data_IF_966844751933
#
_entry.id   IF_966844751933
#
_cell.length_a   1.000
_cell.length_b   1.000
_cell.length_c   1.000
_cell.angle_alpha   90.00
_cell.angle_beta   90.00
_cell.angle_gamma   90.00
#
_symmetry.space_group_name_H-M   'P 1'
#
loop_
_entity.id
_entity.type
_entity.pdbx_description
1 polymer ?
#
# COMPACT_ATOMS: atom_id res chain seq x y z
N UNK A 1 72.13 -18.54 -20.11
CA UNK A 1 71.26 -17.88 -19.01
C UNK A 1 70.10 -17.87 -19.58
N UNK A 2 68.92 -18.54 -18.86
CA UNK A 2 67.95 -18.39 -19.55
C UNK A 2 66.98 -17.12 -19.20
N UNK A 3 66.44 -16.31 -20.03
CA UNK A 3 65.82 -15.03 -19.33
C UNK A 3 64.30 -15.27 -18.78
N UNK A 4 64.50 -15.27 -17.53
CA UNK A 4 63.59 -15.27 -16.33
C UNK A 4 61.99 -13.97 -16.99
N UNK A 5 61.40 -14.37 -17.84
CA UNK A 5 60.75 -13.31 -18.20
C UNK A 5 59.57 -12.98 -16.89
N UNK A 6 59.47 -11.53 -16.43
CA UNK A 6 58.33 -11.51 -15.45
C UNK A 6 56.77 -12.38 -15.53
N UNK A 7 56.73 -12.34 -14.36
CA UNK A 7 55.05 -12.78 -14.43
C UNK A 7 54.44 -11.80 -15.43
N UNK A 8 53.47 -11.75 -15.86
CA UNK A 8 52.07 -11.03 -16.15
C UNK A 8 51.61 -10.31 -15.11
N UNK A 9 51.34 -8.84 -14.91
CA UNK A 9 50.37 -8.42 -13.92
C UNK A 9 49.26 -9.05 -14.15
N UNK A 10 48.61 -9.20 -13.01
CA UNK A 10 47.38 -9.96 -13.14
C UNK A 10 46.21 -8.96 -13.89
N UNK A 11 45.51 -9.60 -14.82
CA UNK A 11 44.55 -8.54 -15.76
C UNK A 11 43.46 -7.87 -14.81
N UNK A 12 43.97 -6.45 -14.38
CA UNK A 12 42.69 -5.61 -13.62
C UNK A 12 41.19 -5.93 -14.24
N UNK A 13 40.01 -6.73 -14.29
CA UNK A 13 39.11 -7.08 -14.99
C UNK A 13 38.51 -5.56 -14.16
N UNK A 14 38.34 -4.08 -15.00
CA UNK A 14 37.45 -3.55 -14.94
C UNK A 14 35.94 -3.73 -14.84
N UNK A 15 35.69 -3.92 -12.88
CA UNK A 15 34.08 -4.61 -13.08
C UNK A 15 33.28 -3.76 -13.01
N UNK A 16 33.30 -2.60 -12.99
CA UNK A 16 32.40 -1.18 -13.20
C UNK A 16 31.08 -1.61 -14.28
N UNK A 17 31.53 -1.86 -15.82
CA UNK A 17 30.79 -1.64 -16.53
C UNK A 17 30.18 -2.72 -16.46
N UNK A 18 30.28 -4.08 -15.86
CA UNK A 18 29.61 -5.58 -15.49
C UNK A 18 28.71 -5.28 -14.11
N UNK A 19 29.31 -4.69 -13.14
CA UNK A 19 28.49 -3.83 -12.19
C UNK A 19 27.08 -2.92 -12.76
N UNK A 20 26.92 -2.21 -13.91
CA UNK A 20 26.55 -1.23 -14.22
C UNK A 20 25.55 -2.16 -15.24
N UNK A 21 25.91 -3.17 -16.13
CA UNK A 21 25.36 -3.52 -16.92
C UNK A 21 24.21 -4.67 -15.89
N UNK A 22 24.70 -5.38 -14.49
CA UNK A 22 23.93 -5.80 -14.03
C UNK A 22 22.57 -4.71 -13.79
N UNK A 23 23.39 -3.69 -12.70
CA UNK A 23 22.06 -2.52 -12.67
C UNK A 23 20.77 -2.40 -13.15
N UNK A 24 21.54 -2.23 -15.06
CA UNK A 24 20.33 -1.78 -15.69
C UNK A 24 19.70 -3.04 -16.26
N UNK A 25 20.04 -4.22 -16.10
CA UNK A 25 19.67 -5.37 -16.67
C UNK A 25 18.47 -5.34 -15.34
N UNK A 26 18.36 -5.75 -14.18
CA UNK A 26 17.68 -5.74 -12.87
C UNK A 26 16.52 -4.83 -12.92
N UNK A 27 16.92 -3.26 -13.32
CA UNK A 27 16.03 -2.21 -13.48
C UNK A 27 14.90 -2.47 -14.43
N UNK A 28 15.65 -3.08 -15.91
CA UNK A 28 14.87 -3.30 -16.91
C UNK A 28 13.83 -4.42 -16.54
N UNK A 29 14.59 -5.32 -15.77
CA UNK A 29 13.38 -6.80 -15.70
C UNK A 29 12.61 -6.49 -14.76
N UNK A 30 12.66 -5.56 -13.45
CA UNK A 30 11.61 -4.97 -12.47
C UNK A 30 10.76 -4.58 -13.07
N UNK A 31 10.83 -3.42 -14.10
CA UNK A 31 10.08 -2.18 -15.17
C UNK A 31 9.44 -3.65 -15.71
N UNK A 32 9.87 -4.40 -16.43
CA UNK A 32 8.59 -5.56 -16.90
C UNK A 32 7.91 -6.25 -16.60
N UNK A 33 8.55 -6.61 -15.07
CA UNK A 33 7.52 -7.66 -14.27
C UNK A 33 6.80 -6.45 -13.06
N UNK A 34 6.79 -5.43 -13.67
CA UNK A 34 5.87 -4.69 -12.80
C UNK A 34 4.55 -4.65 -12.85
N UNK A 35 3.91 -5.37 -13.60
CA UNK A 35 2.13 -5.64 -13.93
C UNK A 35 1.95 -6.94 -13.02
N UNK A 36 2.86 -7.62 -12.92
CA UNK A 36 2.95 -9.11 -11.80
C UNK A 36 3.36 -8.95 -10.92
N UNK A 37 3.92 -7.55 -10.08
CA UNK A 37 4.50 -7.90 -8.53
C UNK A 37 3.36 -7.42 -7.60
N UNK A 38 2.21 -6.94 -8.11
CA UNK A 38 1.28 -7.00 -6.54
C UNK A 38 0.40 -8.42 -6.17
N UNK A 39 0.51 -9.84 -6.88
CA UNK A 39 0.29 -10.69 -6.49
C UNK A 39 1.32 -10.98 -5.24
N UNK A 40 2.52 -11.16 -5.55
CA UNK A 40 3.96 -11.11 -5.13
C UNK A 40 4.04 -10.54 -3.76
N UNK A 41 4.01 -8.81 -3.84
CA UNK A 41 4.08 -7.99 -2.62
C UNK A 41 3.01 -8.73 -1.34
N UNK A 42 1.68 -8.57 -1.98
CA UNK A 42 0.58 -9.32 -1.18
C UNK A 42 0.47 -10.34 -0.12
N UNK A 43 0.99 -11.34 -1.36
CA UNK A 43 1.70 -12.96 -0.87
C UNK A 43 2.67 -12.88 0.36
N UNK A 44 3.78 -11.55 -0.12
CA UNK A 44 4.57 -11.60 1.23
C UNK A 44 4.75 -10.93 2.25
N UNK A 45 3.34 -9.90 2.17
CA UNK A 45 2.73 -9.48 3.63
C UNK A 45 2.11 -10.28 4.17
N UNK A 46 1.22 -10.71 3.44
CA UNK A 46 0.29 -11.82 4.14
C UNK A 46 1.56 -13.45 4.82
N UNK A 47 2.70 -13.58 4.61
CA UNK A 47 3.51 -14.18 4.86
C UNK A 47 4.19 -13.89 5.70
N UNK A 48 4.60 -12.55 5.71
CA UNK A 48 5.08 -11.68 7.15
C UNK A 48 4.36 -11.37 8.34
N UNK A 49 3.03 -11.65 7.82
CA UNK A 49 2.11 -11.48 9.21
C UNK A 49 1.91 -13.05 9.58
N UNK A 50 1.68 -14.10 8.86
CA UNK A 50 1.70 -15.87 9.20
C UNK A 50 2.83 -15.97 10.35
N UNK A 51 4.06 -15.79 9.56
CA UNK A 51 5.44 -16.41 10.23
C UNK A 51 5.48 -16.25 11.59
N UNK A 52 5.27 -15.33 12.51
CA UNK A 52 5.25 -15.66 13.74
C UNK A 52 4.12 -16.49 14.26
N UNK A 53 3.13 -16.64 13.91
CA UNK A 53 2.17 -17.72 14.05
C UNK A 53 2.45 -19.26 13.92
N UNK A 54 3.52 -19.27 12.64
CA UNK A 54 4.26 -20.71 12.41
C UNK A 54 5.30 -20.90 13.11
N UNK A 55 6.02 -19.86 13.57
CA UNK A 55 6.97 -20.08 14.82
C UNK A 55 6.50 -20.38 15.93
N UNK A 56 5.62 -20.12 16.06
CA UNK A 56 4.49 -20.14 17.73
C UNK A 56 4.12 -21.31 17.53
N UNK A 57 3.64 -22.11 16.34
CA UNK A 57 3.62 -23.94 16.54
C UNK A 57 4.41 -24.35 15.89
N UNK A 58 5.74 -23.98 15.77
CA UNK A 58 6.92 -24.88 15.22
C UNK A 58 7.52 -25.08 16.75
N UNK A 59 7.83 -24.09 17.32
CA UNK A 59 8.29 -24.43 18.90
C UNK A 59 6.85 -25.25 19.76
N UNK A 60 5.84 -25.40 19.49
CA UNK A 60 4.83 -26.37 20.25
C UNK A 60 5.34 -27.71 19.38
N UNK A 61 6.43 -28.10 18.19
CA UNK A 61 6.28 -29.60 18.11
C UNK A 61 5.62 -29.95 16.70
N UNK A 62 5.15 -28.85 15.93
CA UNK A 62 4.33 -29.26 15.23
C UNK A 62 5.28 -28.91 13.95
N UNK A 63 5.07 -29.47 12.50
CA UNK A 63 5.81 -29.24 11.29
C UNK A 63 5.86 -27.87 10.70
N UNK A 64 6.41 -27.06 10.22
CA UNK A 64 6.38 -26.23 9.85
C UNK A 64 5.85 -25.78 8.53
N UNK A 65 5.44 -27.16 7.81
CA UNK A 65 4.38 -27.61 6.79
C UNK A 65 2.71 -27.46 6.97
N UNK A 66 2.33 -28.29 8.59
CA UNK A 66 1.32 -28.10 8.68
C UNK A 66 0.90 -26.79 9.49
N UNK A 67 1.83 -26.53 10.36
CA UNK A 67 1.95 -24.64 10.98
C UNK A 67 1.60 -23.90 9.82
N UNK A 68 1.82 -23.64 8.83
CA UNK A 68 1.92 -22.66 7.44
C UNK A 68 0.22 -23.29 6.98
N UNK A 69 -0.08 -24.43 6.79
CA UNK A 69 -1.43 -25.08 6.75
C UNK A 69 -2.44 -23.96 7.65
N UNK A 70 -2.65 -24.17 8.96
CA UNK A 70 -3.25 -23.78 9.77
C UNK A 70 -3.29 -22.58 9.75
N UNK A 71 -2.02 -21.90 9.87
CA UNK A 71 -2.08 -20.05 9.61
C UNK A 71 -2.74 -19.44 8.70
N UNK A 72 -2.79 -20.34 7.41
CA UNK A 72 -3.30 -20.20 5.98
C UNK A 72 -4.55 -20.52 6.56
N UNK A 73 -5.23 -21.68 6.74
CA UNK A 73 -6.58 -21.64 6.90
C UNK A 73 -7.52 -20.42 8.07
N UNK A 74 -6.45 -20.26 9.07
CA UNK A 74 -6.99 -19.51 9.63
C UNK A 74 -7.13 -17.97 9.30
N UNK A 75 -6.42 -17.36 8.57
CA UNK A 75 -6.15 -15.96 7.92
C UNK A 75 -7.74 -15.86 6.72
N UNK A 76 -7.66 -17.37 5.94
CA UNK A 76 -8.38 -17.69 4.94
C UNK A 76 -10.35 -17.71 5.41
N UNK A 77 -9.84 -18.09 6.28
CA UNK A 77 -11.13 -18.53 6.75
C UNK A 77 -11.91 -16.91 8.02
N UNK A 78 -10.89 -15.94 8.34
CA UNK A 78 -10.86 -15.20 8.78
C UNK A 78 -11.85 -13.66 7.74
N UNK A 79 -11.03 -14.00 6.70
CA UNK A 79 -11.15 -13.21 5.46
C UNK A 79 -12.63 -13.44 5.24
N UNK A 80 -12.65 -15.09 4.97
CA UNK A 80 -13.93 -15.08 4.02
C UNK A 80 -15.01 -15.00 5.31
N UNK A 81 -14.98 -14.89 6.71
CA UNK A 81 -16.17 -14.54 7.33
C UNK A 81 -16.25 -13.11 7.19
N UNK A 82 -15.10 -12.04 7.36
CA UNK A 82 -15.58 -10.87 7.10
C UNK A 82 -16.09 -10.54 5.86
N UNK A 83 -15.20 -10.99 5.10
CA UNK A 83 -16.27 -10.84 3.31
C UNK A 83 -17.73 -11.29 3.41
N UNK A 84 -18.29 -12.15 4.14
CA UNK A 84 -19.82 -12.79 4.05
C UNK A 84 -20.21 -11.69 4.96
N UNK A 85 -19.62 -11.20 5.82
CA UNK A 85 -20.66 -10.53 6.75
C UNK A 85 -20.34 -8.99 6.00
N UNK A 86 -19.37 -8.54 5.76
CA UNK A 86 -19.12 -7.41 4.93
C UNK A 86 -19.92 -6.86 3.66
N UNK A 87 -19.42 -7.84 2.57
CA UNK A 87 -20.42 -7.72 1.47
C UNK A 87 -21.76 -7.39 1.27
N UNK A 88 -22.77 -8.00 2.09
CA UNK A 88 -24.33 -7.93 1.75
C UNK A 88 -24.41 -6.58 2.69
N UNK A 89 -23.59 -5.84 3.35
CA UNK A 89 -23.91 -4.97 3.94
C UNK A 89 -23.17 -3.58 3.13
N UNK A 90 -22.03 -3.38 2.69
CA UNK A 90 -21.62 -3.07 1.35
C UNK A 90 -22.48 -3.18 0.08
N UNK A 91 -23.14 -3.72 -0.15
CA UNK A 91 -23.95 -3.95 -1.22
C UNK A 91 -24.99 -2.98 -1.34
N UNK A 92 -25.76 -2.78 0.01
CA UNK A 92 -26.54 -2.41 0.75
C UNK A 92 -26.29 -0.82 0.67
N UNK A 93 -25.24 -0.28 0.99
CA UNK A 93 -24.98 0.92 1.39
C UNK A 93 -24.67 1.36 -0.56
N UNK A 94 -24.35 0.72 -1.15
CA UNK A 94 -23.73 0.98 -2.62
C UNK A 94 -25.11 1.14 -2.97
N UNK A 95 -26.15 0.61 -3.14
CA UNK A 95 -27.31 0.54 -3.95
C UNK A 95 -28.29 2.04 -3.01
N UNK A 96 -28.14 2.26 -1.78
CA UNK A 96 -28.18 3.37 -1.44
C UNK A 96 -27.61 4.65 -2.15
N UNK A 97 -26.59 4.75 -2.39
CA UNK A 97 -25.50 5.77 -2.95
C UNK A 97 -25.81 5.98 -4.35
N UNK A 98 -26.07 4.51 -5.01
CA UNK A 98 -26.65 4.86 -6.55
C UNK A 98 -27.41 5.30 -6.65
N UNK A 99 -28.82 4.95 -5.83
CA UNK A 99 -30.20 5.73 -5.74
C UNK A 99 -29.98 7.31 -5.38
N UNK A 100 -29.31 7.79 -4.42
CA UNK A 100 -28.83 9.30 -4.44
C UNK A 100 -28.16 10.13 -5.58
N UNK A 101 -27.35 9.36 -6.40
CA UNK A 101 -26.84 10.03 -7.66
C UNK A 101 -27.65 10.99 -8.12
N UNK A 102 -28.45 11.43 -8.50
CA UNK A 102 -29.44 11.77 -9.46
C UNK A 102 -29.88 12.75 -8.38
N UNK A 103 -29.96 13.20 -6.93
CA UNK A 103 -30.19 13.89 -6.32
C UNK A 103 -28.99 15.19 -6.06
N UNK A 104 -27.76 13.97 -6.04
CA UNK A 104 -26.69 15.08 -5.79
C UNK A 104 -26.03 15.64 -7.05
N UNK A 105 -26.63 15.22 -8.38
CA UNK A 105 -26.92 15.29 -9.77
C UNK A 105 -28.04 17.27 -10.06
N UNK A 106 -29.13 17.11 -9.55
CA UNK A 106 -29.93 18.27 -9.39
C UNK A 106 -29.22 19.05 -8.27
N UNK A 107 -28.88 18.65 -7.17
CA UNK A 107 -28.60 19.81 -6.41
C UNK A 107 -27.22 20.64 -6.94
N UNK A 108 -26.10 20.08 -7.17
CA UNK A 108 -24.74 20.55 -7.86
C UNK A 108 -25.42 21.76 -9.20
N UNK A 109 -25.99 21.21 -9.92
CA UNK A 109 -26.59 22.03 -10.92
C UNK A 109 -27.56 23.04 -11.16
N UNK A 110 -28.13 22.89 -10.03
CA UNK A 110 -29.32 24.07 -9.40
C UNK A 110 -28.85 24.97 -8.61
N UNK A 111 -28.22 24.43 -7.41
CA UNK A 111 -27.56 25.30 -6.52
C UNK A 111 -26.25 25.81 -6.59
N UNK A 112 -25.08 24.84 -6.27
CA UNK A 112 -24.08 24.56 -6.03
C UNK A 112 -23.62 25.61 -7.44
N UNK A 113 -23.28 25.04 -8.81
CA UNK A 113 -22.65 25.81 -10.02
C UNK A 113 -23.39 27.23 -9.60
N UNK A 114 -24.41 27.72 -9.87
CA UNK A 114 -24.83 29.18 -9.59
C UNK A 114 -24.74 29.60 -8.44
N UNK A 115 -24.47 29.43 -7.57
CA UNK A 115 -23.87 30.19 -5.69
C UNK A 115 -22.14 30.29 -6.36
N UNK A 116 -21.94 29.07 -6.96
CA UNK A 116 -20.26 29.34 -6.91
C UNK A 116 -20.16 30.47 -8.51
N UNK A 117 -21.04 31.00 -9.38
CA UNK A 117 -21.02 31.73 -10.51
C UNK A 117 -21.18 32.71 -9.90
N UNK A 118 -22.35 33.01 -9.06
CA UNK A 118 -22.63 34.38 -8.10
C UNK A 118 -21.74 34.96 -7.74
N UNK A 119 -21.00 33.85 -6.71
CA UNK A 119 -19.88 34.52 -5.57
C UNK A 119 -18.55 34.66 -6.42
N UNK A 120 -18.05 34.15 -7.14
CA UNK A 120 -16.55 34.31 -7.72
C UNK A 120 -16.32 34.99 -9.22
N UNK A 121 -17.96 35.63 -9.75
CA UNK A 121 -17.98 36.34 -10.86
C UNK A 121 -17.26 35.63 -12.12
N UNK A 122 -17.48 34.91 -12.39
CA UNK A 122 -16.79 33.20 -13.39
C UNK A 122 -17.30 33.52 -14.56
N UNK A 123 -18.44 34.31 -14.52
CA UNK A 123 -19.02 35.02 -15.94
C UNK A 123 -18.48 35.42 -16.98
N UNK A 124 -17.16 36.13 -16.88
CA UNK A 124 -16.54 36.38 -17.80
C UNK A 124 -14.71 36.34 -18.19
N UNK A 125 -14.73 35.02 -17.67
CA UNK A 125 -13.07 34.30 -17.94
C UNK A 125 -13.63 33.26 -18.96
N UNK A 126 -13.76 33.52 -19.90
CA UNK A 126 -13.53 32.94 -21.71
C UNK A 126 -13.75 31.49 -21.71
N UNK A 127 -13.93 30.46 -20.47
CA UNK A 127 -14.15 29.17 -20.62
C UNK A 127 -15.58 28.62 -21.07
N UNK A 128 -14.83 28.02 -21.70
CA UNK A 128 -16.04 26.96 -22.74
C UNK A 128 -17.06 27.21 -22.50
N UNK A 129 -18.16 27.51 -22.89
CA UNK A 129 -19.24 26.84 -21.94
C UNK A 129 -19.69 25.15 -21.94
N UNK A 130 -18.95 24.73 -20.94
CA UNK A 130 -18.79 23.27 -21.08
C UNK A 130 -20.47 22.90 -19.90
N UNK A 131 -21.30 22.23 -20.95
CA UNK A 131 -22.36 22.11 -20.85
C UNK A 131 -21.99 20.30 -20.20
N UNK A 132 -21.81 20.87 -18.96
CA UNK A 132 -21.42 19.95 -18.10
C UNK A 132 -22.85 18.98 -17.49
N UNK A 133 -23.73 19.26 -18.06
CA UNK A 133 -25.00 18.39 -17.77
C UNK A 133 -24.72 17.14 -19.11
N UNK A 134 -24.65 17.96 -20.30
CA UNK A 134 -24.47 16.62 -21.37
C UNK A 134 -23.05 16.00 -20.81
N UNK A 135 -21.82 16.27 -20.45
CA UNK A 135 -20.90 15.62 -20.50
C UNK A 135 -20.70 15.22 -18.95
N UNK A 136 -21.88 15.23 -18.25
CA UNK A 136 -21.92 14.58 -17.03
C UNK A 136 -23.18 13.29 -17.60
N UNK A 137 -24.06 13.58 -17.71
CA UNK A 137 -25.05 12.74 -18.68
C UNK A 137 -23.90 11.59 -19.65
N UNK A 138 -23.50 12.03 -20.46
CA UNK A 138 -23.11 10.85 -20.98
C UNK A 138 -21.44 10.42 -20.65
N UNK A 139 -20.59 10.97 -19.25
CA UNK A 139 -20.19 10.09 -18.37
C UNK A 139 -20.07 9.38 -17.93
N UNK A 140 -21.99 9.79 -17.52
CA UNK A 140 -22.94 8.69 -16.47
C UNK A 140 -22.99 7.54 -16.69
N UNK A 141 -23.61 7.62 -18.69
CA UNK A 141 -23.41 6.51 -19.48
C UNK A 141 -22.51 5.84 -19.57
N UNK A 142 -21.60 6.47 -19.28
CA UNK A 142 -20.02 5.70 -19.42
C UNK A 142 -19.78 5.24 -18.51
N UNK A 143 -19.97 5.55 -16.85
CA UNK A 143 -20.04 5.21 -15.79
C UNK A 143 -20.74 4.20 -16.05
N UNK A 144 -22.19 4.18 -16.64
CA UNK A 144 -22.77 3.25 -16.29
C UNK A 144 -22.44 1.64 -17.37
N UNK A 145 -21.98 2.35 -18.51
CA UNK A 145 -21.44 1.27 -19.23
C UNK A 145 -19.86 1.20 -19.38
N UNK A 146 -19.07 1.83 -18.23
CA UNK A 146 -17.77 0.92 -17.39
C UNK A 146 -18.52 -0.07 -16.60
N UNK A 147 -19.18 0.39 -15.56
CA UNK A 147 -19.67 -0.80 -14.68
C UNK A 147 -20.31 -1.92 -15.22
N UNK A 148 -21.15 -1.56 -16.43
CA UNK A 148 -21.78 -2.65 -16.91
C UNK A 148 -20.87 -3.46 -18.23
N UNK A 149 -20.05 -2.76 -18.61
CA UNK A 149 -18.45 -3.37 -19.43
C UNK A 149 -17.72 -4.05 -18.96
N UNK A 150 -17.23 -2.83 -17.67
CA UNK A 150 -16.16 -4.04 -16.43
C UNK A 150 -16.82 -5.34 -16.03
N UNK A 151 -18.03 -5.37 -15.57
CA UNK A 151 -19.14 -6.47 -15.34
C UNK A 151 -19.20 -7.25 -16.51
N UNK A 152 -19.38 -6.75 -18.01
CA UNK A 152 -19.67 -7.81 -18.92
C UNK A 152 -18.36 -7.95 -19.18
N UNK A 153 -17.21 -7.42 -19.11
CA UNK A 153 -15.39 -7.67 -19.44
C UNK A 153 -15.35 -9.00 -18.58
N UNK A 154 -15.45 -8.35 -17.15
CA UNK A 154 -15.09 -9.44 -16.02
C UNK A 154 -16.34 -11.19 -16.36
N UNK A 155 -17.27 -10.81 -17.03
CA UNK A 155 -17.76 -11.97 -17.30
C UNK A 155 -18.14 -12.16 -18.51
N UNK A 156 -17.70 -11.28 -19.70
CA UNK A 156 -17.73 -11.63 -21.14
C UNK A 156 -16.93 -12.54 -21.82
N UNK A 157 -15.26 -12.07 -21.25
CA UNK A 157 -14.11 -12.98 -21.76
C UNK A 157 -14.02 -13.76 -20.51
N UNK A 158 -13.95 -14.86 -20.87
CA UNK A 158 -13.63 -16.09 -19.80
C UNK A 158 -12.28 -16.23 -19.57
N UNK A 159 -11.10 -15.40 -20.84
CA UNK A 159 -9.71 -15.23 -20.11
C UNK A 159 -9.62 -13.98 -19.40
N UNK A 160 -9.85 -12.90 -19.33
CA UNK A 160 -9.96 -11.66 -18.28
C UNK A 160 -10.37 -12.57 -16.96
N UNK A 161 -11.34 -13.15 -16.70
CA UNK A 161 -11.84 -13.81 -15.61
C UNK A 161 -11.26 -14.88 -15.38
N UNK A 162 -10.54 -15.94 -16.28
CA UNK A 162 -9.13 -16.64 -15.65
C UNK A 162 -8.08 -15.72 -15.23
N UNK A 163 -7.33 -14.76 -15.89
CA UNK A 163 -6.04 -14.32 -15.99
C UNK A 163 -7.15 -13.12 -14.22
N UNK A 164 -7.41 -12.43 -13.90
CA UNK A 164 -7.97 -12.16 -12.48
C UNK A 164 -8.29 -13.12 -11.81
N UNK A 165 -8.68 -14.78 -11.65
CA UNK A 165 -9.09 -15.35 -10.48
C UNK A 165 -7.35 -15.65 -10.20
N UNK A 166 -6.58 -16.51 -11.75
CA UNK A 166 -5.25 -16.61 -12.04
C UNK A 166 -4.06 -15.83 -11.06
N UNK A 167 -4.59 -14.19 -11.31
CA UNK A 167 -3.80 -13.70 -10.22
C UNK A 167 -4.53 -13.59 -8.49
N UNK A 168 -5.70 -14.07 -8.64
CA UNK A 168 -6.29 -13.67 -7.25
C UNK A 168 -5.80 -14.97 -6.47
N UNK A 169 -5.56 -15.99 -7.01
CA UNK A 169 -4.66 -17.48 -6.71
C UNK A 169 -2.87 -17.08 -6.53
N UNK A 170 -2.94 -16.46 -7.19
CA UNK A 170 -1.35 -16.00 -6.60
C UNK A 170 -0.78 -15.95 -5.64
N UNK A 171 -1.74 -15.03 -5.02
CA UNK A 171 -1.62 -13.91 -3.62
C UNK A 171 -1.44 -15.37 -2.89
N UNK A 172 -2.40 -16.08 -2.81
CA UNK A 172 -2.21 -17.70 -1.61
C UNK A 172 -1.47 -18.64 -1.63
N UNK A 173 -1.17 -19.09 -2.79
CA UNK A 173 0.58 -19.50 -3.40
C UNK A 173 1.59 -18.63 -3.02
N UNK A 174 1.85 -17.59 -3.06
CA UNK A 174 2.90 -17.41 -3.19
C UNK A 174 3.68 -16.83 -1.40
N UNK A 175 2.12 -16.76 -0.67
CA UNK A 175 1.80 -16.33 0.56
C UNK A 175 2.47 -17.68 1.48
N UNK A 176 1.75 -18.73 1.18
CA UNK A 176 2.37 -20.20 1.22
C UNK A 176 3.25 -20.34 1.00
N UNK A 177 4.27 -20.52 0.03
CA UNK A 177 5.12 -20.73 -0.51
C UNK A 177 6.56 -19.96 0.41
N UNK A 178 6.22 -18.84 0.47
CA UNK A 178 7.15 -17.66 1.74
C UNK A 178 7.13 -17.79 2.90
N UNK A 179 6.18 -18.10 3.16
CA UNK A 179 6.13 -18.81 4.79
C UNK A 179 6.87 -19.93 5.36
N UNK A 180 6.95 -20.90 4.25
CA UNK A 180 7.21 -22.45 4.38
C UNK A 180 8.84 -22.51 4.27
N UNK A 181 9.08 -21.54 3.35
CA UNK A 181 10.29 -21.62 3.01
C UNK A 181 11.60 -20.57 3.40
N UNK A 182 10.82 -19.63 4.07
CA UNK A 182 11.67 -18.10 4.32
C UNK A 182 12.85 -18.37 4.85
N UNK A 183 13.03 -19.13 5.80
CA UNK A 183 14.32 -19.56 6.54
C UNK A 183 15.06 -20.26 5.46
N UNK A 184 14.91 -21.15 4.64
CA UNK A 184 15.94 -21.41 3.86
C UNK A 184 16.42 -20.69 2.67
N UNK A 185 15.45 -19.48 2.42
CA UNK A 185 15.78 -18.66 0.99
C UNK A 185 16.90 -17.88 1.73
N UNK A 186 16.26 -16.85 3.02
CA UNK A 186 17.51 -16.11 4.04
C UNK A 186 18.48 -16.84 4.21
N UNK A 187 18.59 -18.56 4.43
CA UNK A 187 20.14 -18.98 4.28
C UNK A 187 20.92 -18.81 3.51
N UNK A 188 20.35 -19.49 1.70
CA UNK A 188 20.59 -19.41 1.01
C UNK A 188 21.06 -17.99 0.74
N UNK A 189 20.63 -17.04 0.72
CA UNK A 189 20.84 -15.76 0.58
C UNK A 189 22.08 -15.30 1.23
N UNK A 190 22.12 -15.72 2.36
CA UNK A 190 23.11 -15.55 2.80
C UNK A 190 24.75 -16.08 2.70
N UNK A 191 24.50 -17.34 2.12
CA UNK A 191 25.68 -18.45 1.39
C UNK A 191 26.30 -17.84 0.25
N UNK A 192 25.66 -16.77 -0.29
CA UNK A 192 25.90 -15.90 -1.45
C UNK A 192 26.78 -14.76 -1.13
N UNK A 193 27.26 -14.88 0.07
CA UNK A 193 28.37 -13.47 0.39
C UNK A 193 29.36 -14.41 1.12
N UNK A 194 30.49 -13.80 0.77
CA UNK A 194 31.69 -14.16 1.49
C UNK A 194 31.84 -14.58 3.09
N UNK A 195 32.05 -15.47 3.22
CA UNK A 195 32.06 -15.61 5.06
C UNK A 195 32.47 -14.88 5.72
N UNK A 196 33.90 -13.82 5.66
CA UNK A 196 34.01 -12.50 6.37
C UNK A 196 33.28 -11.67 6.62
N UNK A 197 31.72 -11.22 5.31
CA UNK A 197 30.85 -10.64 5.82
C UNK A 197 29.34 -10.99 6.30
N UNK A 198 29.31 -12.61 6.14
CA UNK A 198 27.93 -13.21 6.77
C UNK A 198 27.70 -12.14 7.88
N UNK A 199 27.95 -12.00 9.29
CA UNK A 199 28.03 -11.91 10.23
C UNK A 199 27.13 -10.45 10.25
N UNK A 200 27.84 -9.62 9.42
CA UNK A 200 27.39 -8.32 8.92
C UNK A 200 26.41 -8.36 8.90
N UNK A 201 26.28 -9.25 7.06
CA UNK A 201 25.34 -9.16 6.36
C UNK A 201 23.61 -9.42 6.75
N UNK A 202 24.49 -10.41 7.50
CA UNK A 202 23.37 -11.14 8.97
C UNK A 202 22.06 -10.54 9.71
N UNK A 203 23.48 -9.34 10.45
CA UNK A 203 22.98 -8.59 11.60
C UNK A 203 22.12 -7.18 10.77
N UNK A 204 22.77 -6.71 9.61
CA UNK A 204 22.03 -5.54 8.67
C UNK A 204 20.02 -6.44 8.31
N UNK A 205 20.58 -7.60 7.93
CA UNK A 205 19.59 -8.48 7.35
C UNK A 205 18.35 -8.07 8.78
N UNK A 206 18.74 -8.75 9.82
CA UNK A 206 17.89 -8.94 10.91
C UNK A 206 17.32 -7.26 11.21
N UNK A 207 17.83 -6.50 11.42
CA UNK A 207 18.04 -5.09 11.37
C UNK A 207 16.76 -4.33 10.63
N UNK A 208 17.03 -5.07 9.04
CA UNK A 208 15.97 -4.53 8.40
C UNK A 208 14.63 -5.02 8.35
N UNK A 209 14.95 -6.79 8.55
CA UNK A 209 13.63 -7.62 9.18
C UNK A 209 12.77 -6.95 10.06
N UNK A 210 13.22 -6.56 11.79
CA UNK A 210 12.77 -6.07 12.48
C UNK A 210 12.17 -4.63 12.21
N UNK A 211 12.44 -4.10 11.58
CA UNK A 211 11.85 -2.59 11.01
C UNK A 211 10.68 -2.91 9.98
N UNK A 212 10.65 -3.57 9.03
CA UNK A 212 9.90 -3.61 8.15
C UNK A 212 8.34 -4.26 8.93
N UNK A 213 9.08 -5.76 9.60
CA UNK A 213 7.65 -5.98 10.58
C UNK A 213 7.52 -5.44 11.28
N UNK A 214 7.55 -4.48 11.88
CA UNK A 214 6.87 -3.79 13.34
C UNK A 214 6.67 -2.49 12.14
N UNK A 215 6.65 -2.03 10.82
CA UNK A 215 5.81 -1.62 9.89
C UNK A 215 4.56 -1.79 9.85
N UNK A 216 4.98 -3.14 8.66
CA UNK A 216 3.48 -4.18 8.48
C UNK A 216 2.44 -4.33 9.26
N UNK A 217 3.06 -4.68 10.54
CA UNK A 217 2.39 -5.03 11.83
C UNK A 217 1.52 -4.03 11.94
N UNK A 218 2.45 -2.85 12.66
CA UNK A 218 1.60 -1.66 12.76
C UNK A 218 0.75 -0.69 12.21
N UNK A 219 1.42 -0.69 10.71
CA UNK A 219 0.36 -0.19 9.62
C UNK A 219 -0.97 -0.97 9.54
N UNK A 220 -0.78 -2.13 9.70
CA UNK A 220 -2.57 -2.96 9.56
C UNK A 220 -3.53 -2.57 11.06
N UNK A 221 -2.27 -2.68 12.19
CA UNK A 221 -3.57 -2.46 13.16
C UNK A 221 -4.22 -0.56 13.08
N UNK A 222 -2.98 0.27 12.62
CA UNK A 222 -3.49 1.41 12.34
C UNK A 222 -4.53 1.32 11.28
N UNK A 223 -4.29 1.10 10.57
CA UNK A 223 -5.87 0.62 8.86
C UNK A 223 -6.78 0.18 9.89
N UNK A 224 -7.25 -0.94 11.00
CA UNK A 224 -7.92 -1.98 11.23
C UNK A 224 -8.96 -0.71 12.31
N UNK A 225 -7.73 0.25 13.05
CA UNK A 225 -7.94 1.15 14.13
C UNK A 225 -9.18 2.20 13.54
N UNK A 226 -8.47 3.08 12.36
CA UNK A 226 -8.98 3.80 11.45
C UNK A 226 -10.17 3.66 11.16
N UNK A 227 -10.05 2.27 10.65
CA UNK A 227 -11.65 1.86 10.01
C UNK A 227 -12.27 1.69 10.97
N UNK A 228 -12.26 1.02 12.14
CA UNK A 228 -13.15 1.30 13.01
C UNK A 228 -13.46 2.79 13.99
N UNK A 229 -12.59 3.48 14.14
CA UNK A 229 -13.06 4.65 14.26
C UNK A 229 -14.00 5.50 13.68
N UNK A 230 -13.07 5.70 12.13
CA UNK A 230 -13.75 6.28 11.38
C UNK A 230 -15.40 5.74 10.81
N UNK A 231 -15.79 4.43 10.73
CA UNK A 231 -17.08 4.11 10.90
C UNK A 231 -17.96 3.96 11.81
N UNK A 232 -17.31 4.00 13.35
CA UNK A 232 -18.43 4.11 14.54
C UNK A 232 -18.47 5.80 14.74
N UNK A 233 -17.52 6.49 13.95
CA UNK A 233 -18.18 7.81 14.19
C UNK A 233 -18.90 8.67 13.32
N UNK A 234 -18.69 7.76 11.71
CA UNK A 234 -19.60 8.32 11.07
C UNK A 234 -21.00 7.59 11.14
N UNK A 235 -21.18 6.42 11.73
CA UNK A 235 -22.37 6.18 12.19
C UNK A 235 -22.94 7.09 13.17
N UNK A 236 -22.07 6.90 14.58
CA UNK A 236 -23.29 8.15 15.52
C UNK A 236 -23.33 9.70 14.95
N UNK A 237 -22.50 10.27 14.17
CA UNK A 237 -23.22 11.47 13.15
C UNK A 237 -24.59 11.07 12.26
N UNK A 238 -25.02 9.67 12.12
CA UNK A 238 -25.84 9.71 11.64
C UNK A 238 -25.60 9.59 10.06
N UNK A 239 -24.72 9.05 9.55
CA UNK A 239 -24.33 8.76 7.86
C UNK A 239 -24.41 7.23 7.42
N UNK A 240 -25.43 7.50 6.32
CA UNK A 240 -26.06 6.30 5.99
C UNK A 240 -24.58 5.41 5.48
N UNK A 241 -23.70 5.74 5.17
CA UNK A 241 -22.72 5.09 4.10
C UNK A 241 -21.34 4.57 5.23
N UNK A 242 -21.59 4.90 6.71
CA UNK A 242 -20.92 5.11 7.74
C UNK A 242 -19.62 4.03 7.23
N UNK A 243 -20.77 2.67 7.16
CA UNK A 243 -19.03 1.42 7.45
C UNK A 243 -18.26 1.60 5.86
N UNK A 244 -18.82 1.74 5.07
CA UNK A 244 -18.50 1.83 3.52
C UNK A 244 -17.01 3.01 3.64
N UNK A 245 -17.52 4.22 3.85
CA UNK A 245 -16.50 5.15 3.84
C UNK A 245 -15.41 4.94 5.05
N UNK A 246 -15.71 4.84 6.07
CA UNK A 246 -14.78 4.16 7.07
C UNK A 246 -14.23 2.98 6.78
N UNK A 247 -14.43 1.71 6.16
CA UNK A 247 -13.50 1.04 5.68
C UNK A 247 -12.90 1.07 4.86
N UNK A 248 -13.07 2.19 3.90
CA UNK A 248 -12.39 2.90 2.57
C UNK A 248 -11.37 3.76 3.35
N UNK A 249 -11.41 4.10 4.05
CA UNK A 249 -11.06 5.47 4.70
C UNK A 249 -9.90 4.99 5.43
N UNK A 250 -10.03 3.56 6.28
CA UNK A 250 -8.89 2.56 6.91
C UNK A 250 -8.10 2.26 5.99
N UNK A 251 -8.81 1.32 4.93
CA UNK A 251 -7.62 0.47 3.86
C UNK A 251 -7.09 1.46 3.37
N UNK A 252 -7.30 2.85 2.86
CA UNK A 252 -6.84 3.59 2.34
C UNK A 252 -5.90 4.43 3.00
N UNK A 253 -5.64 4.19 4.00
CA UNK A 253 -4.51 5.03 5.59
C UNK A 253 -3.48 4.13 5.42
N UNK A 254 -3.56 2.59 4.64
CA UNK A 254 -2.17 2.21 4.26
C UNK A 254 -1.25 2.91 3.82
N UNK A 255 -1.55 4.25 3.36
CA UNK A 255 -0.42 5.38 2.28
C UNK A 255 -1.12 6.33 3.70
N UNK A 256 0.13 6.67 4.55
CA UNK A 256 -0.11 8.41 5.09
C UNK A 256 -0.63 8.61 4.61
N UNK A 257 -1.54 9.56 5.43
CA UNK A 257 -2.79 10.93 4.99
C UNK A 257 -3.32 10.24 3.65
N UNK A 258 -3.52 9.31 2.94
CA UNK A 258 -4.39 9.53 1.68
C UNK A 258 -5.94 8.49 2.59
N UNK A 259 -5.87 7.61 3.49
CA UNK A 259 -7.08 7.49 4.17
C UNK A 259 -7.70 8.66 4.31
N UNK A 260 -6.93 9.35 5.47
CA UNK A 260 -8.02 10.59 5.51
C UNK A 260 -8.19 11.84 4.53
N UNK A 261 -7.23 12.15 3.49
CA UNK A 261 -7.82 12.33 2.40
C UNK A 261 -9.12 12.22 1.96
N UNK A 262 -9.06 10.56 0.94
CA UNK A 262 -9.95 10.29 0.95
C UNK A 262 -11.26 10.20 1.42
N UNK A 263 -11.36 9.41 2.81
CA UNK A 263 -12.21 9.72 3.56
C UNK A 263 -13.19 10.90 4.24
N UNK A 264 -12.48 11.83 4.36
CA UNK A 264 -13.39 13.07 4.76
C UNK A 264 -13.74 13.51 3.10
N UNK A 265 -13.10 13.41 2.60
CA UNK A 265 -13.93 14.15 0.99
C UNK A 265 -14.99 13.68 0.35
N UNK A 266 -14.61 11.97 0.33
CA UNK A 266 -16.04 11.07 0.33
C UNK A 266 -17.12 11.19 1.22
N UNK A 267 -16.85 11.48 2.47
CA UNK A 267 -17.83 11.22 3.33
C UNK A 267 -18.45 12.95 3.21
N UNK A 268 -17.91 13.55 3.43
CA UNK A 268 -18.22 15.29 3.00
C UNK A 268 -19.79 15.32 1.96
N UNK A 269 -18.87 14.44 1.20
CA UNK A 269 -19.92 14.24 -0.11
C UNK A 269 -21.75 13.56 -0.33
N UNK A 270 -21.40 12.93 0.44
CA UNK A 270 -21.88 11.64 0.96
C UNK A 270 -22.86 12.19 2.03
N UNK A 271 -22.79 12.91 2.91
CA UNK A 271 -23.43 13.87 4.37
C UNK A 271 -24.07 14.91 3.65
N UNK A 272 -23.14 15.89 2.57
CA UNK A 272 -24.54 16.44 2.25
C UNK A 272 -25.29 16.48 0.94
N UNK A 273 -24.88 15.03 0.21
CA UNK A 273 -25.93 14.26 -0.69
C UNK A 273 -27.04 13.86 0.46
N UNK A 274 -26.67 13.42 1.89
CA UNK A 274 -27.45 12.95 2.67
C UNK A 274 -29.18 14.34 3.40
N UNK A 275 -28.39 14.97 3.43
CA UNK A 275 -29.05 16.23 4.40
C UNK A 275 -29.22 17.61 3.79
N UNK A 276 -28.11 18.00 3.59
CA UNK A 276 -27.73 19.24 2.76
C UNK A 276 -27.44 20.40 3.94
N UNK A 277 -27.14 19.65 5.22
CA UNK A 277 -27.18 20.03 6.57
C UNK A 277 -25.90 20.93 6.62
N UNK A 278 -25.58 21.65 7.02
CA UNK A 278 -24.08 22.28 7.16
C UNK A 278 -23.25 21.49 8.88
N UNK A 279 -24.20 20.80 9.54
CA UNK A 279 -24.50 20.67 11.10
C UNK A 279 -23.62 19.03 10.83
N UNK A 280 -23.99 18.56 10.34
CA UNK A 280 -23.54 17.39 9.27
C UNK A 280 -22.42 17.42 8.58
N UNK A 281 -21.82 18.15 7.76
CA UNK A 281 -20.88 18.38 7.21
C UNK A 281 -19.83 18.63 8.59
N UNK A 282 -19.93 19.88 9.66
CA UNK A 282 -19.12 19.95 10.34
C UNK A 282 -19.10 18.83 11.40
N UNK A 283 -19.88 17.85 11.76
CA UNK A 283 -19.85 16.45 12.39
C UNK A 283 -19.13 15.76 11.79
N UNK A 284 -19.15 15.60 10.27
CA UNK A 284 -18.00 14.90 9.92
C UNK A 284 -16.32 15.01 9.78
N UNK A 285 -16.37 16.53 9.41
CA UNK A 285 -14.88 16.88 9.84
C UNK A 285 -14.58 16.90 11.36
N UNK A 286 -15.26 16.86 12.14
CA UNK A 286 -14.86 16.62 13.76
C UNK A 286 -14.25 15.18 13.76
N UNK A 287 -15.31 14.10 12.96
CA UNK A 287 -14.69 12.42 13.20
C UNK A 287 -13.64 12.38 12.47
N UNK A 288 -13.48 13.13 11.33
CA UNK A 288 -11.77 12.60 10.78
C UNK A 288 -10.80 13.48 11.42
N UNK A 289 -11.27 14.80 12.00
CA UNK A 289 -10.00 15.44 12.68
C UNK A 289 -9.71 14.99 13.97
N UNK A 290 -10.85 14.05 14.56
CA UNK A 290 -10.33 13.36 15.91
C UNK A 290 -9.24 12.11 15.53
N UNK A 291 -10.09 11.44 14.55
CA UNK A 291 -9.45 9.91 13.99
C UNK A 291 -8.03 10.24 13.57
N UNK A 292 -7.55 11.88 12.68
CA UNK A 292 -6.39 11.73 12.80
C UNK A 292 -5.51 12.80 13.87
N UNK A 293 -5.69 13.05 14.76
CA UNK A 293 -5.47 13.32 15.99
C UNK A 293 -5.34 12.03 16.62
N UNK A 294 -5.92 11.44 17.19
CA UNK A 294 -5.78 9.75 17.54
C UNK A 294 -4.60 9.26 16.00
N UNK A 295 -4.58 9.10 15.01
CA UNK A 295 -3.49 8.15 14.46
C UNK A 295 -2.39 9.02 14.95
N UNK A 296 -2.09 10.51 14.66
CA UNK A 296 -0.89 11.09 14.70
C UNK A 296 -0.21 10.81 16.03
N UNK A 297 -0.91 11.30 17.05
CA UNK A 297 -0.63 11.83 18.79
C UNK A 297 -0.44 9.73 19.25
N UNK A 298 -1.28 9.10 19.02
CA UNK A 298 -1.52 7.70 19.50
C UNK A 298 -1.05 6.64 18.75
N UNK A 299 -1.54 6.36 17.47
CA UNK A 299 -1.23 5.19 16.84
C UNK A 299 0.03 5.19 16.20
N UNK A 300 0.12 6.07 15.28
CA UNK A 300 1.59 6.38 14.99
C UNK A 300 2.77 5.97 15.96
N UNK A 301 2.86 6.73 17.14
CA UNK A 301 3.89 6.96 17.97
C UNK A 301 4.04 5.45 18.73
N UNK A 302 3.09 4.68 18.61
CA UNK A 302 2.54 3.45 19.46
C UNK A 302 2.81 2.03 18.60
N UNK A 303 2.45 2.41 17.26
CA UNK A 303 2.73 1.32 16.62
C UNK A 303 3.39 1.16 15.62
N UNK A 304 3.88 2.68 15.31
CA UNK A 304 4.99 2.61 14.07
C UNK A 304 6.00 3.02 14.75
N UNK A 305 6.00 3.55 15.50
CA UNK A 305 6.74 4.54 16.38
C UNK A 305 8.12 5.14 15.80
N UNK A 306 9.60 5.31 16.07
CA UNK A 306 10.62 6.22 16.01
C UNK A 306 11.51 5.17 15.38
N UNK A 307 10.48 3.77 14.83
CA UNK A 307 11.92 2.86 14.42
C UNK A 307 12.08 3.06 13.09
N UNK A 308 11.31 3.64 11.97
CA UNK A 308 11.50 3.67 10.66
C UNK A 308 13.04 4.41 10.68
N UNK A 309 13.29 5.38 11.62
CA UNK A 309 13.81 6.59 11.42
C UNK A 309 13.64 7.47 9.82
N UNK A 310 12.95 7.42 9.44
CA UNK A 310 12.65 8.42 8.41
C UNK A 310 12.07 9.90 8.68
N UNK A 311 13.02 10.72 8.40
CA UNK A 311 12.10 12.61 7.82
C UNK A 311 11.13 12.34 7.19
N UNK A 312 9.97 13.27 7.37
CA UNK A 312 8.74 13.07 6.70
C UNK A 312 8.83 13.49 5.60
N UNK A 313 9.83 14.14 4.87
CA UNK A 313 10.31 14.49 3.51
C UNK A 313 10.84 13.55 2.86
N UNK A 314 11.19 12.57 3.58
CA UNK A 314 11.72 11.11 2.94
C UNK A 314 10.61 10.46 2.89
N UNK A 315 9.78 10.35 3.66
CA UNK A 315 8.36 9.40 3.57
C UNK A 315 7.53 10.04 1.93
N UNK A 316 7.25 11.29 2.08
CA UNK A 316 6.77 12.04 0.91
C UNK A 316 7.83 11.58 -0.12
N UNK A 317 9.12 11.71 -0.40
CA UNK A 317 9.66 11.41 -1.63
C UNK A 317 9.57 9.93 -2.07
N UNK A 318 9.98 8.96 -1.07
CA UNK A 318 9.33 7.77 -1.25
C UNK A 318 8.48 7.05 -1.77
N UNK A 319 7.01 7.60 -0.95
CA UNK A 319 5.43 7.44 -2.02
C UNK A 319 5.64 7.94 -3.32
N UNK A 320 6.12 8.97 -3.78
CA UNK A 320 6.31 9.38 -5.01
C UNK A 320 7.16 9.14 -5.80
N UNK A 321 8.41 8.54 -5.32
CA UNK A 321 9.38 7.56 -6.31
C UNK A 321 8.88 6.69 -6.46
N UNK A 322 7.97 5.52 -5.61
CA UNK A 322 7.60 4.00 -5.55
C UNK A 322 6.33 4.28 -6.84
N UNK A 323 5.70 5.44 -6.44
CA UNK A 323 4.63 5.55 -7.57
C UNK A 323 4.94 5.32 -8.77
N UNK A 324 5.73 6.33 -8.64
CA UNK A 324 6.13 7.36 -9.84
C UNK A 324 7.18 5.59 -10.60
N UNK A 325 7.59 4.28 -9.89
CA UNK A 325 8.58 3.42 -10.25
C UNK A 325 7.74 2.35 -10.80
N UNK A 326 6.48 1.86 -9.60
CA UNK A 326 6.04 0.67 -9.81
C UNK A 326 4.52 0.94 -9.83
N UNK A 327 3.97 2.46 -9.62
CA UNK A 327 2.45 2.74 -9.89
C UNK A 327 1.97 2.32 -8.45
N UNK A 328 0.61 1.87 -8.60
CA UNK A 328 -0.05 1.59 -6.47
C UNK A 328 0.94 0.58 -6.07
N UNK A 329 1.50 -0.54 -6.50
CA UNK A 329 2.06 -1.22 -5.71
C UNK A 329 3.58 -0.42 -5.36
N UNK A 330 4.12 -0.14 -6.04
CA UNK A 330 5.58 1.13 -5.50
C UNK A 330 4.88 2.15 -4.30
N UNK A 331 4.05 2.30 -4.22
CA UNK A 331 3.34 3.25 -3.16
C UNK A 331 3.06 2.36 -1.86
N UNK A 332 2.81 0.94 -2.54
CA UNK A 332 2.20 0.34 -1.20
C UNK A 332 3.70 -0.75 -0.45
N UNK A 333 4.82 -0.57 -1.45
CA UNK A 333 6.62 -1.20 -0.57
C UNK A 333 6.85 -0.08 -0.43
N UNK A 334 7.27 1.30 -1.12
CA UNK A 334 7.56 2.71 -0.65
C UNK A 334 8.56 2.57 0.57
N UNK A 335 7.55 2.79 1.60
CA UNK A 335 8.04 2.53 3.52
C UNK A 335 8.52 1.67 3.49
N UNK A 336 8.43 0.11 3.31
CA UNK A 336 9.22 -0.51 3.54
C UNK A 336 10.48 -0.81 2.80
N UNK A 337 10.41 -0.26 1.80
CA UNK A 337 11.68 -0.26 0.85
C UNK A 337 12.45 1.01 1.55
N UNK A 338 12.28 1.82 1.59
CA UNK A 338 12.70 2.93 2.41
C UNK A 338 13.44 2.67 3.13
N UNK A 339 12.66 2.23 4.46
CA UNK A 339 13.10 1.52 5.94
C UNK A 339 14.27 0.81 5.53
N UNK A 340 14.26 -0.61 4.68
CA UNK A 340 15.73 -1.05 4.58
C UNK A 340 16.66 -0.10 3.69
N UNK A 341 16.40 0.88 2.65
CA UNK A 341 17.23 1.50 2.80
C UNK A 341 18.17 2.40 3.48
N UNK A 342 17.36 3.14 4.22
CA UNK A 342 18.02 3.30 6.01
C UNK A 342 18.84 2.66 6.46
N UNK A 343 18.44 1.40 7.15
CA UNK A 343 19.30 0.73 7.57
C UNK A 343 20.60 0.74 6.77
N UNK A 344 20.31 -0.14 5.55
CA UNK A 344 21.87 -0.04 4.68
C UNK A 344 22.41 0.88 4.69
N UNK A 345 21.63 2.26 4.78
CA UNK A 345 22.29 3.76 4.70
C UNK A 345 22.99 4.25 5.90
N UNK A 346 22.48 3.56 7.07
CA UNK A 346 23.16 3.61 8.10
C UNK A 346 24.54 3.00 8.88
N UNK A 347 24.52 1.86 8.10
CA UNK A 347 25.16 0.51 8.40
C UNK A 347 27.00 1.65 7.42
N UNK A 348 26.55 1.97 6.30
CA UNK A 348 27.66 2.44 5.62
C UNK A 348 28.21 3.66 5.88
N UNK A 349 27.23 4.30 6.70
CA UNK A 349 27.98 6.37 7.13
C UNK A 349 28.63 5.52 7.69
N UNK A 350 28.09 4.87 8.88
CA UNK A 350 28.52 4.27 10.22
C UNK A 350 30.50 3.66 9.71
N UNK A 351 30.18 2.72 8.56
CA UNK A 351 31.75 2.21 8.14
C UNK A 351 32.54 2.99 7.31
N UNK A 352 32.41 4.52 6.66
CA UNK A 352 32.97 5.20 6.43
C UNK A 352 33.23 5.71 7.33
N UNK A 353 32.71 6.52 8.58
CA UNK A 353 33.21 7.01 9.82
C UNK A 353 34.27 6.30 10.26
N UNK A 354 34.35 5.33 10.26
CA UNK A 354 35.16 4.16 10.48
C UNK A 354 36.83 4.28 9.98
N UNK A 355 36.50 4.56 8.61
CA UNK A 355 37.70 4.03 7.56
C UNK A 355 38.63 5.38 7.35
N UNK A 356 39.75 5.19 7.00
CA UNK A 356 40.97 5.55 7.02
C UNK A 356 40.67 7.12 5.99
N UNK A 357 39.89 6.67 5.01
CA UNK A 357 39.22 7.66 4.05
C UNK A 357 38.66 9.39 4.94
N UNK A 358 37.93 8.64 6.20
CA UNK A 358 37.13 9.71 6.91
C UNK A 358 37.99 10.25 7.65
N UNK A 359 38.88 9.56 8.61
CA UNK A 359 40.23 10.09 9.45
C UNK A 359 41.34 11.07 8.75
N UNK A 360 41.62 11.19 7.82
CA UNK A 360 42.94 11.28 7.03
C UNK A 360 43.06 13.24 7.33
N UNK A 361 43.09 13.08 8.03
CA UNK A 361 43.53 14.78 8.75
C UNK A 361 45.29 14.62 9.81
#
# INVERSE_FOLDING_TARGET
MAEITPPEPPLVINRWPLMLGVIVALGVLFYVLQPILLPFVLGAVIAYLGDPLVDALERRKVSRTVGVVLVFLLFSSIVFLLLLLAIPMLLQQLDAMVSKIPAIYRWITTEALPWIQARFSVEEAGLPRVDWSAQLADNWQSLGRLTANTFKQITGSGASLLLGIANMALVPVVAFYLMRDWDAIMSRMLMIFPRAWQDRVNHMVGEADEVVGAFIRGQLIVMCALGVIYSAGLWMVGVQLALLLGVIAGLASIVPYLGFAVGIVASLIAAWAQSGDWLMLLSVAVVFGVGQLIESMVLTPILVGDRIGLHPVAVIFALMAGGQLAGFVGVLVALPVAAVIMVFARHAVAYYRASELYGAD
#
